data_IF_233809031848
#
_entry.id   IF_233809031848
#
_cell.length_a   1.000
_cell.length_b   1.000
_cell.length_c   1.000
_cell.angle_alpha   90.00
_cell.angle_beta   90.00
_cell.angle_gamma   90.00
#
_symmetry.space_group_name_H-M   'P 1'
#
loop_
_entity.id
_entity.type
_entity.pdbx_description
1 polymer ?
#
# COMPACT_ATOMS: atom_id res chain seq x y z
N UNK A 1 -2.70 1.47 33.14
CA UNK A 1 -2.56 0.97 31.83
C UNK A 1 -2.23 1.99 31.07
N UNK A 2 -1.07 1.80 30.15
CA UNK A 2 -0.29 2.87 29.35
C UNK A 2 -1.45 3.60 28.72
N UNK A 3 -1.44 4.64 28.38
CA UNK A 3 -2.50 5.39 27.40
C UNK A 3 -2.72 4.75 25.82
N UNK A 4 -1.40 4.31 25.66
CA UNK A 4 -1.01 3.26 24.66
C UNK A 4 -2.20 2.07 24.29
N UNK A 5 -2.43 1.32 25.35
CA UNK A 5 -2.61 0.11 25.34
C UNK A 5 -4.40 0.45 25.70
N UNK A 6 -4.99 1.57 26.17
CA UNK A 6 -5.90 1.89 26.08
C UNK A 6 -7.18 2.44 25.03
N UNK A 7 -6.07 3.43 24.04
CA UNK A 7 -6.52 3.31 23.45
C UNK A 7 -6.88 2.09 21.90
N UNK A 8 -5.77 1.40 22.12
CA UNK A 8 -5.57 0.11 20.71
C UNK A 8 -6.99 -1.07 21.55
N UNK A 9 -6.78 -0.51 23.00
CA UNK A 9 -8.59 -1.75 23.24
C UNK A 9 -9.56 -0.68 23.09
N UNK A 10 -9.61 0.40 22.65
CA UNK A 10 -11.09 0.98 22.73
C UNK A 10 -11.24 1.28 20.80
N UNK A 11 -9.98 1.08 20.24
CA UNK A 11 -10.54 0.98 18.78
C UNK A 11 -10.31 -0.75 18.25
N UNK A 12 -10.54 -1.19 19.01
CA UNK A 12 -10.23 -3.26 18.75
C UNK A 12 -11.81 -3.87 18.75
N UNK A 13 -12.41 -3.12 19.11
CA UNK A 13 -14.24 -3.56 19.82
C UNK A 13 -15.39 -3.15 18.52
N UNK A 14 -15.55 -4.36 18.55
CA UNK A 14 -16.85 -4.23 17.07
C UNK A 14 -18.01 -2.62 17.49
N UNK A 15 -18.26 -2.52 18.45
CA UNK A 15 -19.09 -1.13 18.69
C UNK A 15 -18.19 -0.16 19.07
N UNK A 16 -16.80 0.09 18.74
CA UNK A 16 -16.36 1.64 19.27
C UNK A 16 -15.92 1.79 17.93
N UNK A 17 -16.10 3.06 17.67
CA UNK A 17 -15.45 4.11 16.58
C UNK A 17 -14.30 4.97 16.81
N UNK A 18 -13.56 5.01 15.90
CA UNK A 18 -12.59 6.21 15.78
C UNK A 18 -12.75 7.42 14.69
N UNK A 19 -12.77 8.59 16.03
CA UNK A 19 -12.59 9.75 14.61
C UNK A 19 -11.30 10.47 14.65
N UNK A 20 -10.82 10.44 13.20
CA UNK A 20 -9.80 11.34 12.73
C UNK A 20 -9.63 12.66 12.99
N UNK A 21 -9.68 13.31 13.80
CA UNK A 21 -9.82 14.78 13.64
C UNK A 21 -8.49 15.40 12.64
N UNK A 22 -7.49 15.48 12.88
CA UNK A 22 -6.14 15.71 12.22
C UNK A 22 -5.07 14.89 11.86
N UNK A 23 -4.75 15.17 10.90
CA UNK A 23 -3.22 14.51 10.81
C UNK A 23 -2.22 15.16 9.76
N UNK A 24 -1.07 15.38 10.26
CA UNK A 24 -0.47 16.39 10.09
C UNK A 24 1.28 15.50 9.98
N UNK A 25 2.41 15.90 9.67
CA UNK A 25 3.76 15.81 9.62
C UNK A 25 4.37 16.26 10.83
N UNK A 26 5.15 15.74 11.52
CA UNK A 26 5.81 16.00 12.58
C UNK A 26 6.64 16.78 12.38
N UNK A 27 7.76 17.11 13.41
CA UNK A 27 8.97 17.89 13.44
C UNK A 27 10.08 16.94 12.99
N UNK A 28 10.03 15.45 13.47
CA UNK A 28 10.99 14.41 12.93
C UNK A 28 10.83 14.04 11.49
N UNK A 29 11.93 13.50 10.96
CA UNK A 29 11.86 12.80 9.81
C UNK A 29 10.81 11.79 10.00
N UNK A 30 10.15 11.00 9.15
CA UNK A 30 9.04 10.01 9.21
C UNK A 30 7.87 9.92 10.64
N UNK A 31 8.19 11.20 11.11
CA UNK A 31 6.73 11.13 12.14
C UNK A 31 5.45 11.97 11.50
N UNK A 32 4.32 10.65 12.18
CA UNK A 32 2.79 11.66 11.67
C UNK A 32 2.31 11.76 13.41
N UNK A 33 1.98 12.86 13.17
CA UNK A 33 1.43 13.01 14.38
C UNK A 33 -0.60 12.40 14.09
N UNK A 34 -1.25 12.53 14.92
CA UNK A 34 -2.68 11.99 14.88
C UNK A 34 -3.80 13.03 15.96
N UNK A 35 -4.85 13.68 15.85
CA UNK A 35 -5.15 13.41 16.76
C UNK A 35 -6.70 12.39 16.53
N UNK A 36 -7.00 11.86 17.36
CA UNK A 36 -7.97 10.50 17.35
C UNK A 36 -9.02 10.89 18.90
N UNK A 37 -10.00 10.58 18.33
CA UNK A 37 -11.21 10.66 19.37
C UNK A 37 -11.93 9.56 18.95
N UNK A 38 -11.87 8.85 20.02
CA UNK A 38 -12.93 7.38 20.39
C UNK A 38 -14.34 8.08 20.96
N UNK A 39 -15.04 6.87 19.73
CA UNK A 39 -16.58 6.96 20.13
C UNK A 39 -17.21 6.01 20.58
N UNK A 40 -18.67 5.84 21.07
CA UNK A 40 -19.71 4.56 20.89
C UNK A 40 -20.70 5.05 20.19
N UNK A 41 -21.59 4.63 19.88
CA UNK A 41 -22.61 4.45 18.84
C UNK A 41 -23.95 4.55 20.52
N UNK A 42 -24.60 5.49 20.00
CA UNK A 42 -25.68 6.20 21.18
C UNK A 42 -26.93 5.66 20.42
N UNK A 43 -27.73 4.82 20.79
CA UNK A 43 -29.01 4.43 20.29
C UNK A 43 -29.98 5.19 20.64
N UNK A 44 -30.32 6.08 21.33
CA UNK A 44 -31.09 6.59 22.44
C UNK A 44 -30.71 8.28 21.48
N UNK A 45 -29.33 8.56 21.41
CA UNK A 45 -29.13 10.26 20.70
C UNK A 45 -29.02 9.65 19.10
N UNK A 46 -29.39 8.52 18.72
CA UNK A 46 -29.29 8.29 17.20
C UNK A 46 -27.45 8.51 16.48
N UNK A 47 -26.70 8.66 17.79
CA UNK A 47 -25.22 9.09 16.58
C UNK A 47 -23.98 8.61 17.55
N UNK A 48 -22.82 9.08 17.27
CA UNK A 48 -21.62 9.01 18.41
C UNK A 48 -21.58 9.77 19.50
N UNK A 49 -21.29 9.23 20.39
CA UNK A 49 -21.12 9.93 21.80
C UNK A 49 -19.36 9.72 22.13
N UNK A 50 -18.85 11.03 21.80
CA UNK A 50 -17.39 10.97 22.04
C UNK A 50 -17.10 10.10 23.41
N UNK A 51 -16.08 9.45 24.00
CA UNK A 51 -14.87 9.18 24.94
C UNK A 51 -13.97 9.74 25.39
N UNK A 52 -12.71 9.44 24.41
CA UNK A 52 -11.39 10.08 24.85
C UNK A 52 -11.12 10.80 23.33
N UNK A 53 -10.12 11.80 23.74
CA UNK A 53 -9.23 12.27 22.70
C UNK A 53 -7.79 12.25 22.70
N UNK A 54 -6.81 11.00 21.65
CA UNK A 54 -5.92 11.17 22.31
C UNK A 54 -4.99 11.64 20.99
N UNK A 55 -3.74 12.53 21.29
CA UNK A 55 -2.71 13.19 20.55
C UNK A 55 -1.60 12.06 20.47
N UNK A 56 -1.68 10.95 19.05
CA UNK A 56 -0.54 9.95 18.54
C UNK A 56 0.22 11.04 17.92
N UNK A 57 1.50 9.97 18.23
CA UNK A 57 2.65 10.17 17.57
C UNK A 57 2.85 9.39 17.14
N UNK A 58 3.51 8.44 15.93
CA UNK A 58 3.57 8.03 15.33
C UNK A 58 5.42 7.75 14.34
N UNK A 59 5.59 7.31 15.19
CA UNK A 59 7.29 6.97 14.31
C UNK A 59 7.96 6.30 13.14
N UNK A 60 8.58 6.40 11.98
CA UNK A 60 9.31 5.15 11.47
C UNK A 60 8.48 5.08 10.13
N UNK A 61 7.25 6.33 9.73
CA UNK A 61 6.48 6.72 8.86
C UNK A 61 7.11 6.43 7.22
N UNK A 62 7.16 5.58 6.73
CA UNK A 62 7.49 5.83 5.20
C UNK A 62 7.07 6.50 4.64
N UNK A 63 5.25 5.65 3.97
CA UNK A 63 4.45 6.00 3.65
C UNK A 63 2.82 6.35 4.36
N UNK A 64 2.16 6.93 4.33
CA UNK A 64 0.53 7.13 5.01
C UNK A 64 -0.26 7.71 3.42
N UNK A 65 -1.68 6.99 3.84
CA UNK A 65 -2.54 7.45 3.55
C UNK A 65 -3.67 7.59 4.31
N UNK A 66 -4.31 9.43 4.60
CA UNK A 66 -5.09 9.73 5.63
C UNK A 66 -6.84 9.84 5.01
N UNK A 67 -7.73 9.83 5.39
CA UNK A 67 -8.98 10.78 5.34
C UNK A 67 -9.25 10.83 7.02
N UNK A 68 -9.63 11.87 6.83
CA UNK A 68 -10.40 12.71 8.08
C UNK A 68 -11.56 12.03 8.02
N UNK A 69 -12.35 11.89 9.42
CA UNK A 69 -13.67 11.33 9.49
C UNK A 69 -13.75 10.06 10.62
N UNK A 70 -14.92 9.42 10.46
CA UNK A 70 -14.85 8.34 10.97
C UNK A 70 -14.43 6.85 10.55
N UNK A 71 -14.38 6.20 11.55
CA UNK A 71 -13.67 4.63 10.91
C UNK A 71 -14.14 3.85 12.36
N UNK A 72 -14.31 2.68 11.62
CA UNK A 72 -15.41 1.79 12.63
C UNK A 72 -13.70 0.66 13.44
N UNK A 73 -12.55 0.69 12.97
CA UNK A 73 -11.60 -0.62 13.50
C UNK A 73 -10.19 0.26 13.59
N UNK A 74 -9.30 -0.27 14.14
CA UNK A 74 -7.82 -0.04 13.66
C UNK A 74 -7.28 -1.56 13.71
N UNK A 75 -6.33 -1.36 12.24
CA UNK A 75 -6.10 -2.83 12.34
C UNK A 75 -4.46 -3.07 11.70
N UNK A 76 -3.66 -3.48 12.79
CA UNK A 76 -2.18 -4.18 12.76
C UNK A 76 -1.89 -4.86 11.46
N UNK A 77 -1.42 -4.79 10.35
CA UNK A 77 -1.31 -5.65 9.47
C UNK A 77 -0.06 -5.86 9.23
N UNK A 78 0.71 -7.16 9.02
CA UNK A 78 1.94 -7.54 8.52
C UNK A 78 2.26 -7.66 7.00
N UNK A 79 0.92 -8.30 6.52
CA UNK A 79 0.99 -9.31 4.89
C UNK A 79 -0.44 -8.29 4.79
N UNK A 80 -0.24 -7.35 3.80
CA UNK A 80 -1.22 -6.05 2.77
C UNK A 80 -0.70 -5.95 1.40
N UNK A 81 -1.77 -5.90 0.73
CA UNK A 81 -1.28 -5.43 -0.38
C UNK A 81 -0.46 -4.19 -0.56
N UNK A 82 -0.73 -3.16 -0.08
CA UNK A 82 -0.02 -1.70 0.64
C UNK A 82 1.28 -1.94 0.77
N UNK A 83 1.50 -3.44 1.93
CA UNK A 83 2.69 -3.06 1.73
C UNK A 83 3.87 -4.31 0.85
N UNK A 84 3.56 -4.87 -0.45
CA UNK A 84 4.02 -5.36 -1.37
C UNK A 84 5.24 -4.38 -1.68
N UNK A 85 4.91 -3.20 -1.57
CA UNK A 85 6.46 -2.54 -2.31
C UNK A 85 7.22 -2.05 -0.77
N UNK A 86 6.98 -2.65 0.30
CA UNK A 86 8.01 -2.64 1.40
C UNK A 86 8.60 -3.92 2.00
N UNK A 87 8.13 -5.29 1.80
CA UNK A 87 8.04 -6.59 1.87
C UNK A 87 8.18 -7.56 1.63
N UNK A 88 8.07 -6.92 -0.07
CA UNK A 88 8.40 -7.77 -1.41
C UNK A 88 10.58 -7.64 -1.93
N UNK A 89 10.92 -8.36 -1.97
CA UNK A 89 12.15 -8.13 -2.91
C UNK A 89 11.67 -7.78 -4.22
N UNK A 90 12.15 -6.46 -4.77
CA UNK A 90 12.32 -6.26 -6.25
C UNK A 90 12.45 -6.98 -7.11
N UNK A 91 12.57 -7.09 -8.44
CA UNK A 91 12.24 -7.89 -9.62
C UNK A 91 12.34 -6.84 -10.79
N UNK A 92 12.90 -6.91 -11.69
CA UNK A 92 13.23 -6.14 -12.93
C UNK A 92 12.12 -7.31 -14.16
N UNK A 93 11.33 -6.59 -14.82
CA UNK A 93 10.65 -7.09 -15.69
C UNK A 93 11.29 -7.01 -17.34
N UNK A 94 12.06 -7.89 -17.84
CA UNK A 94 11.96 -7.65 -18.93
C UNK A 94 11.51 -8.82 -20.38
N UNK A 95 11.36 -8.07 -21.09
CA UNK A 95 10.61 -8.67 -22.70
C UNK A 95 11.45 -8.52 -23.66
N UNK A 96 11.00 -9.65 -24.75
CA UNK A 96 10.79 -9.25 -26.45
C UNK A 96 10.21 -9.86 -26.54
N UNK A 97 10.08 -9.73 -27.95
CA UNK A 97 9.11 -10.24 -29.37
C UNK A 97 7.68 -8.78 -29.39
N UNK A 98 7.46 -8.67 -30.53
CA UNK A 98 6.02 -8.10 -30.33
C UNK A 98 4.47 -8.90 -30.29
N UNK A 99 3.85 -7.92 -29.68
CA UNK A 99 2.72 -8.24 -29.46
C UNK A 99 1.77 -8.37 -30.62
N UNK A 100 0.61 -9.13 -30.85
CA UNK A 100 -0.18 -9.43 -32.52
C UNK A 100 -1.00 -7.29 -32.32
N UNK A 101 -1.30 -6.94 -31.10
CA UNK A 101 -2.44 -5.94 -30.79
C UNK A 101 -1.82 -6.11 -29.55
N UNK A 102 -0.94 -4.44 -28.98
CA UNK A 102 -0.51 -4.07 -28.02
C UNK A 102 -1.04 -3.47 -26.99
N UNK A 103 -2.11 -2.79 -27.53
CA UNK A 103 -3.57 -2.17 -26.62
C UNK A 103 -4.07 -3.28 -25.66
N UNK A 104 -4.12 -4.56 -26.17
CA UNK A 104 -4.51 -5.76 -25.35
C UNK A 104 -3.73 -5.96 -24.13
N UNK A 105 -2.43 -5.76 -24.53
CA UNK A 105 -1.25 -5.99 -23.43
C UNK A 105 -1.70 -4.90 -21.86
N UNK A 106 -1.39 -3.68 -22.72
CA UNK A 106 -1.49 -2.46 -21.96
C UNK A 106 -3.14 -2.78 -20.67
N UNK A 107 -4.15 -3.06 -21.69
CA UNK A 107 -5.24 -3.27 -21.08
C UNK A 107 -4.78 -4.40 -19.55
N UNK A 108 -4.50 -5.87 -20.06
CA UNK A 108 -3.80 -7.17 -19.18
C UNK A 108 -3.04 -6.65 -18.36
N UNK A 109 -1.68 -5.79 -18.68
CA UNK A 109 -1.05 -5.08 -17.59
C UNK A 109 -1.91 -4.24 -16.28
N UNK A 110 -3.08 -3.45 -16.75
CA UNK A 110 -3.66 -2.80 -15.94
C UNK A 110 -4.57 -3.45 -14.92
N UNK A 111 -5.27 -4.39 -15.76
CA UNK A 111 -6.07 -5.22 -14.57
C UNK A 111 -5.22 -5.85 -14.04
N UNK A 112 -4.65 -6.86 -14.12
CA UNK A 112 -3.01 -7.71 -13.43
C UNK A 112 -2.57 -6.53 -12.01
N UNK A 113 -2.48 -4.93 -12.38
CA UNK A 113 -2.41 -4.31 -11.52
C UNK A 113 -3.49 -4.09 -10.51
N UNK A 114 -4.14 -3.54 -11.26
CA UNK A 114 -5.86 -3.43 -9.88
C UNK A 114 -6.07 -5.03 -9.36
N UNK A 115 -6.04 -6.06 -10.00
CA UNK A 115 -6.14 -7.30 -9.04
C UNK A 115 -5.10 -7.44 -7.48
N UNK A 116 -4.00 -7.18 -8.25
CA UNK A 116 -3.17 -7.17 -7.26
C UNK A 116 -3.08 -6.28 -6.11
N UNK A 117 -3.63 -5.18 -6.10
CA UNK A 117 -3.90 -3.92 -5.24
C UNK A 117 -5.45 -3.80 -5.02
N UNK A 118 -6.32 -3.98 -5.82
CA UNK A 118 -7.50 -3.51 -5.51
C UNK A 118 -7.66 -2.62 -5.26
N UNK A 119 -8.66 -1.87 -4.00
CA UNK A 119 -9.34 -0.28 -4.14
C UNK A 119 -8.00 0.21 -3.61
N UNK A 120 -7.05 -0.49 -3.17
CA UNK A 120 -5.91 -0.28 -2.19
C UNK A 120 -4.69 0.92 -2.66
N UNK A 121 -4.53 0.93 -4.48
CA UNK A 121 -4.01 1.72 -4.85
C UNK A 121 -4.49 2.11 -6.54
N UNK A 122 -4.57 3.26 -6.39
CA UNK A 122 -5.08 3.88 -7.98
C UNK A 122 -4.22 3.65 -8.93
N UNK A 123 -4.86 3.23 -9.96
CA UNK A 123 -4.17 2.72 -11.74
C UNK A 123 -3.21 3.53 -12.16
N UNK A 124 -3.27 5.09 -11.80
CA UNK A 124 -2.11 6.41 -12.05
C UNK A 124 -0.85 5.77 -11.18
N UNK A 125 -0.71 4.87 -10.44
CA UNK A 125 0.49 4.76 -9.41
C UNK A 125 1.19 3.63 -10.24
N UNK A 126 0.37 2.79 -11.18
CA UNK A 126 1.20 2.15 -11.86
C UNK A 126 2.45 2.27 -12.55
N UNK A 127 2.43 4.19 -12.71
CA UNK A 127 3.71 4.38 -13.60
C UNK A 127 4.78 4.41 -12.42
N UNK A 128 4.93 3.95 -11.36
CA UNK A 128 5.86 3.99 -10.17
C UNK A 128 6.43 2.73 -10.43
N UNK A 129 5.85 1.70 -10.58
CA UNK A 129 6.31 0.34 -10.74
C UNK A 129 7.19 0.03 -12.79
N UNK A 130 6.57 0.75 -13.26
CA UNK A 130 6.80 1.04 -15.19
C UNK A 130 8.16 1.58 -15.41
N UNK A 131 8.13 1.14 -16.83
CA UNK A 131 9.46 1.87 -17.15
C UNK A 131 9.00 3.67 -17.54
N UNK A 132 9.59 4.46 -17.41
CA UNK A 132 9.29 6.00 -17.83
C UNK A 132 9.79 6.04 -19.28
N UNK A 133 10.83 5.73 -19.85
CA UNK A 133 11.37 6.27 -20.73
C UNK A 133 10.36 6.25 -21.58
N UNK A 134 9.85 5.45 -22.20
CA UNK A 134 8.50 5.80 -23.02
C UNK A 134 6.92 5.20 -22.67
N UNK A 135 5.98 5.95 -23.41
CA UNK A 135 5.01 5.28 -23.23
C UNK A 135 4.85 3.92 -22.76
N UNK A 136 3.87 3.23 -22.49
CA UNK A 136 3.99 1.72 -22.25
C UNK A 136 3.58 1.05 -24.22
N UNK A 137 2.95 1.52 -24.78
CA UNK A 137 2.25 1.48 -25.60
C UNK A 137 3.29 1.23 -26.53
N UNK A 138 4.39 2.24 -26.83
CA UNK A 138 5.93 2.52 -27.42
C UNK A 138 6.45 1.74 -27.02
N UNK A 139 7.06 1.54 -26.06
CA UNK A 139 7.67 0.09 -25.58
C UNK A 139 7.45 -1.16 -26.03
N UNK A 140 6.22 -1.45 -25.42
CA UNK A 140 5.82 -2.76 -26.04
C UNK A 140 5.82 -2.73 -27.87
N UNK A 141 5.55 -1.74 -28.52
CA UNK A 141 5.97 -2.23 -30.15
C UNK A 141 7.27 -1.71 -30.15
N UNK A 142 8.00 -1.32 -29.31
CA UNK A 142 9.91 -1.39 -29.69
C UNK A 142 10.25 -3.02 -29.94
N UNK A 143 9.67 -3.90 -29.89
CA UNK A 143 9.62 -5.39 -29.80
C UNK A 143 11.10 -5.74 -28.70
N UNK A 144 11.13 -5.31 -27.27
CA UNK A 144 12.45 -5.58 -26.64
C UNK A 144 12.42 -4.25 -25.59
N UNK A 145 12.60 -5.21 -24.38
CA UNK A 145 12.42 -3.84 -23.14
C UNK A 145 12.47 -4.08 -22.05
N UNK A 146 12.68 -3.47 -21.37
CA UNK A 146 12.32 -3.47 -19.61
C UNK A 146 11.06 -2.60 -19.45
N UNK A 147 10.21 -3.98 -18.83
CA UNK A 147 8.63 -3.00 -18.73
C UNK A 147 8.88 -2.11 -17.78
N UNK A 148 9.38 -2.47 -16.27
CA UNK A 148 9.33 -2.01 -15.49
C UNK A 148 10.49 -2.91 -14.00
N UNK A 149 10.40 -2.11 -12.96
CA UNK A 149 11.10 -2.67 -11.53
C UNK A 149 9.88 -2.84 -10.46
N UNK A 150 9.64 -3.40 -10.01
CA UNK A 150 8.29 -3.62 -8.78
C UNK A 150 8.77 -5.10 -7.83
N UNK A 151 7.57 -5.12 -7.38
CA UNK A 151 7.86 -6.16 -6.22
C UNK A 151 7.40 -7.45 -7.19
N UNK A 152 8.60 -8.32 -6.81
CA UNK A 152 8.59 -9.69 -7.19
C UNK A 152 6.89 -10.34 -7.49
N UNK A 153 6.19 -10.35 -6.68
CA UNK A 153 4.86 -11.24 -7.25
C UNK A 153 4.18 -10.51 -8.14
N UNK A 154 4.22 -9.04 -8.07
CA UNK A 154 3.77 -8.50 -9.33
C UNK A 154 4.26 -8.29 -10.48
N UNK A 155 6.01 -8.53 -10.30
CA UNK A 155 6.65 -8.51 -11.80
C UNK A 155 6.28 -10.08 -12.32
N UNK A 156 6.16 -11.04 -11.88
CA UNK A 156 5.69 -12.52 -11.95
C UNK A 156 4.46 -12.63 -12.63
N UNK A 157 3.56 -12.20 -12.11
CA UNK A 157 2.31 -11.90 -12.75
C UNK A 157 2.46 -11.40 -14.05
N UNK A 158 2.70 -9.88 -14.20
CA UNK A 158 3.43 -9.18 -15.66
C UNK A 158 4.11 -10.42 -16.39
N UNK A 159 4.99 -10.81 -15.85
CA UNK A 159 5.58 -11.51 -16.63
C UNK A 159 4.53 -12.82 -17.65
N UNK A 160 3.52 -12.90 -16.99
CA UNK A 160 2.48 -14.04 -17.20
C UNK A 160 1.96 -13.64 -18.37
N UNK A 161 1.41 -11.97 -18.46
CA UNK A 161 0.45 -11.06 -19.29
C UNK A 161 1.34 -11.30 -20.65
N UNK A 162 2.54 -11.01 -20.18
CA UNK A 162 3.66 -10.46 -21.32
C UNK A 162 3.72 -12.07 -21.98
N UNK A 163 3.79 -12.78 -21.28
CA UNK A 163 3.67 -14.35 -22.18
C UNK A 163 2.35 -14.64 -22.52
N UNK A 164 1.49 -14.76 -22.29
CA UNK A 164 0.27 -14.99 -22.76
C UNK A 164 0.10 -14.14 -24.08
N UNK A 165 0.05 -13.01 -24.02
CA UNK A 165 0.34 -12.45 -25.46
C UNK A 165 1.24 -12.98 -26.57
N UNK A 166 1.83 -14.06 -26.72
CA UNK A 166 3.05 -14.58 -26.87
C UNK A 166 4.38 -14.06 -26.77
N UNK A 167 4.66 -12.74 -25.52
CA UNK A 167 6.09 -12.41 -25.85
C UNK A 167 6.66 -12.90 -25.16
N UNK A 168 8.04 -13.61 -25.54
CA UNK A 168 9.40 -14.10 -24.14
C UNK A 168 8.97 -13.17 -22.77
N UNK A 169 8.94 -13.29 -21.85
CA UNK A 169 9.22 -12.23 -20.50
C UNK A 169 10.26 -13.36 -19.43
N UNK A 170 11.07 -12.25 -19.01
CA UNK A 170 11.93 -12.96 -17.67
C UNK A 170 11.53 -12.05 -16.61
N UNK A 171 11.97 -12.84 -15.51
CA UNK A 171 11.83 -11.79 -14.39
C UNK A 171 13.46 -12.17 -13.53
N UNK A 172 14.11 -10.81 -13.29
CA UNK A 172 15.15 -10.44 -12.80
C UNK A 172 15.89 -9.98 -11.27
N UNK A 173 15.31 -10.82 -10.50
CA UNK A 173 15.40 -10.18 -8.99
C UNK A 173 16.66 -9.44 -8.27
N UNK A 174 16.47 -8.43 -8.05
CA UNK A 174 17.71 -7.74 -7.61
C UNK A 174 18.13 -8.29 -6.76
N UNK A 175 19.27 -8.28 -6.27
CA UNK A 175 20.31 -8.66 -5.07
C UNK A 175 20.02 -7.84 -4.44
N UNK A 176 19.74 -8.21 -3.00
CA UNK A 176 20.44 -7.43 -1.52
C UNK A 176 18.74 -6.47 -0.96
N UNK A 177 18.00 -7.75 -1.33
CA UNK A 177 16.67 -7.35 -0.36
C UNK A 177 16.61 -7.98 0.75
N UNK A 178 17.15 -7.44 2.06
CA UNK A 178 16.88 -7.69 3.48
C UNK A 178 15.53 -7.79 3.79
N UNK A 179 14.89 -8.36 3.83
CA UNK A 179 13.32 -8.21 4.24
C UNK A 179 13.59 -7.57 5.87
N UNK A 180 12.45 -6.99 6.21
CA UNK A 180 12.75 -6.68 7.68
C UNK A 180 12.43 -7.84 7.93
N UNK A 181 12.93 -8.53 9.06
CA UNK A 181 12.92 -9.66 9.50
C UNK A 181 11.21 -9.02 10.30
N UNK A 182 10.24 -9.61 10.45
CA UNK A 182 9.13 -9.26 10.86
C UNK A 182 8.98 -9.22 12.59
N UNK A 183 10.31 -9.90 12.93
CA UNK A 183 10.88 -9.74 14.80
C UNK A 183 10.92 -8.45 15.07
N UNK A 184 10.92 -7.44 14.67
CA UNK A 184 10.46 -6.04 15.31
C UNK A 184 9.32 -5.92 15.93
N UNK A 185 8.60 -5.57 17.05
CA UNK A 185 7.28 -5.74 17.19
C UNK A 185 7.23 -4.62 16.89
N UNK A 186 5.70 -4.73 16.57
CA UNK A 186 4.75 -3.02 16.42
C UNK A 186 5.65 -1.67 17.13
N UNK A 187 6.13 -0.84 15.69
CA UNK A 187 6.69 0.55 16.16
C UNK A 187 6.21 1.24 16.84
N UNK A 188 7.13 1.48 18.18
CA UNK A 188 6.70 2.00 19.46
C UNK A 188 5.83 3.49 19.44
N UNK A 189 4.85 2.86 19.57
CA UNK A 189 3.65 4.19 19.32
C UNK A 189 3.98 4.95 20.83
N UNK A 190 4.77 6.39 20.87
CA UNK A 190 4.56 7.38 21.99
C UNK A 190 3.36 7.89 22.06
N UNK A 191 2.31 7.60 22.98
CA UNK A 191 0.94 8.22 23.40
C UNK A 191 1.87 9.26 24.49
N UNK A 192 1.60 10.44 23.83
CA UNK A 192 1.95 11.48 25.25
C UNK A 192 -0.10 12.23 25.91
#
# INVERSE_FOLDING_TARGET
>A
MPKRDQLLGELSREDDYGILLLGQMGGAPNELQLLVETAVYDEQAQGLRPRHTYAVRALGIFEHRLSLGVFGQLQFLSDHPLLLHHNAPKAAVHFSGRPARAEDVVLDISQAYVSTFGPWRHLVEQQDDLNRSAPLLDLLQSGAGQLGIMPAPLAERMARVLRHHGLSASVAHQAGFEAVDGNGGPPPLHLH
#
